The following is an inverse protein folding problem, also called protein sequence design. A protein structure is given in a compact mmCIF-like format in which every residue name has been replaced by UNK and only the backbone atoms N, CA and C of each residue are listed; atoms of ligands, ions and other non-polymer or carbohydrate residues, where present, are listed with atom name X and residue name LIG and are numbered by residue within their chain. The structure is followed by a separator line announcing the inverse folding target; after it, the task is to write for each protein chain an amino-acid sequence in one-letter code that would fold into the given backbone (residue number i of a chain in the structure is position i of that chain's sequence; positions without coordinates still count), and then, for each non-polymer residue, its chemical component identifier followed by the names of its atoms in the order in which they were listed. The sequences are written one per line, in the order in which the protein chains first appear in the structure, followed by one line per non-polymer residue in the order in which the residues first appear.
data_IF_016103095123
#
_entry.id   IF_016103095123
#
_cell.length_a   1.000
_cell.length_b   1.000
_cell.length_c   1.000
_cell.angle_alpha   90.00
_cell.angle_beta   90.00
_cell.angle_gamma   90.00
#
_symmetry.space_group_name_H-M   'P 1'
#
loop_
_entity.id
_entity.type
_entity.pdbx_description
1 polymer ?
#
# COMPACT_ATOMS: atom_id res chain seq x y z
N UNK A 1 -11.40 -78.97 -14.79
CA UNK A 1 -11.11 -78.42 -13.23
C UNK A 1 -10.14 -77.19 -13.49
N UNK A 2 -8.54 -77.37 -14.06
CA UNK A 2 -7.58 -76.76 -13.94
C UNK A 2 -8.22 -75.28 -15.35
N UNK A 3 -8.71 -75.15 -16.34
CA UNK A 3 -9.24 -74.34 -17.24
C UNK A 3 -10.99 -73.57 -16.57
N UNK A 4 -10.99 -74.01 -15.64
CA UNK A 4 -12.29 -73.68 -14.77
C UNK A 4 -11.82 -72.38 -13.75
N UNK A 5 -10.84 -72.98 -13.21
CA UNK A 5 -10.05 -72.52 -11.91
C UNK A 5 -9.09 -70.94 -12.70
N UNK A 6 -8.65 -71.06 -13.73
CA UNK A 6 -7.77 -70.30 -14.41
C UNK A 6 -8.49 -69.13 -15.14
N UNK A 7 -9.98 -69.41 -15.17
CA UNK A 7 -10.99 -68.20 -15.11
C UNK A 7 -11.66 -67.64 -14.30
N UNK A 8 -11.90 -68.36 -12.94
CA UNK A 8 -12.04 -68.03 -11.72
C UNK A 8 -11.11 -67.20 -11.17
N UNK A 9 -9.61 -67.42 -11.68
CA UNK A 9 -8.32 -66.43 -10.54
C UNK A 9 -8.87 -65.13 -11.79
N UNK A 10 -8.70 -65.32 -13.05
CA UNK A 10 -8.68 -64.10 -14.22
C UNK A 10 -9.76 -63.12 -13.45
N UNK A 11 -10.84 -63.72 -13.26
CA UNK A 11 -12.15 -62.85 -13.03
C UNK A 11 -12.05 -62.10 -11.70
N UNK A 12 -11.19 -63.01 -10.76
CA UNK A 12 -11.32 -62.17 -9.55
C UNK A 12 -10.45 -61.21 -9.38
N UNK A 13 -9.51 -61.02 -10.75
CA UNK A 13 -8.32 -60.01 -10.66
C UNK A 13 -8.73 -58.56 -11.09
N UNK A 14 -10.06 -58.33 -12.19
CA UNK A 14 -11.09 -57.78 -12.38
C UNK A 14 -11.54 -56.37 -11.30
N UNK A 15 -12.32 -57.62 -10.72
CA UNK A 15 -12.98 -56.62 -9.08
C UNK A 15 -12.08 -55.85 -8.54
N UNK A 16 -10.83 -56.22 -8.38
CA UNK A 16 -9.63 -55.51 -7.02
C UNK A 16 -9.51 -54.56 -7.88
N UNK A 17 -9.46 -53.72 -9.02
CA UNK A 17 -9.01 -52.91 -10.23
C UNK A 17 -9.90 -51.61 -9.70
N UNK A 18 -10.79 -51.51 -9.31
CA UNK A 18 -11.44 -50.17 -9.35
C UNK A 18 -10.88 -49.60 -7.54
N UNK A 19 -9.51 -49.09 -7.52
CA UNK A 19 -9.83 -48.21 -6.54
C UNK A 19 -10.44 -46.78 -6.94
N UNK A 20 -11.52 -46.36 -6.18
CA UNK A 20 -12.29 -45.18 -6.73
C UNK A 20 -11.21 -44.35 -6.14
N UNK A 21 -10.51 -43.31 -6.47
CA UNK A 21 -9.40 -42.52 -6.32
C UNK A 21 -10.36 -41.60 -6.13
N UNK A 22 -10.73 -40.88 -4.66
CA UNK A 22 -11.61 -39.95 -4.43
C UNK A 22 -10.37 -38.62 -4.25
N UNK A 23 -10.65 -38.01 -5.21
CA UNK A 23 -9.67 -36.85 -5.23
C UNK A 23 -10.05 -35.73 -3.85
N UNK A 24 -9.67 -35.56 -3.23
CA UNK A 24 -9.80 -34.10 -2.76
C UNK A 24 -10.37 -33.17 -3.13
N UNK A 25 -11.90 -32.66 -3.04
CA UNK A 25 -12.71 -31.83 -3.55
C UNK A 25 -12.61 -30.88 -3.12
N UNK A 26 -11.73 -30.38 -1.88
CA UNK A 26 -11.20 -29.06 -1.30
C UNK A 26 -10.52 -28.43 -1.56
N UNK A 27 -11.06 -27.42 -2.95
CA UNK A 27 -10.58 -26.10 -2.90
C UNK A 27 -9.68 -25.23 -2.10
N UNK A 28 -7.98 -25.28 -2.00
CA UNK A 28 -7.45 -25.17 -0.70
C UNK A 28 -6.74 -23.87 -1.11
N UNK A 29 -6.92 -22.93 -1.94
CA UNK A 29 -7.07 -21.62 -2.77
C UNK A 29 -5.24 -21.56 -3.77
N UNK A 30 -5.39 -20.35 -4.37
CA UNK A 30 -3.76 -20.56 -4.47
C UNK A 30 -2.88 -19.99 -3.65
N UNK A 31 -1.69 -20.83 -3.56
CA UNK A 31 -1.07 -19.68 -3.03
C UNK A 31 -0.08 -18.40 -3.26
N UNK A 32 0.89 -18.04 -2.77
CA UNK A 32 1.20 -16.46 -2.76
C UNK A 32 2.79 -16.26 -2.16
N UNK A 33 3.29 -16.14 -3.11
CA UNK A 33 4.86 -16.25 -2.20
C UNK A 33 5.23 -14.82 -2.03
N UNK A 34 6.26 -14.30 -1.01
CA UNK A 34 7.02 -13.31 -0.47
C UNK A 34 7.07 -12.34 -1.42
N UNK A 35 7.25 -11.25 -0.88
CA UNK A 35 7.92 -9.95 -1.47
C UNK A 35 8.27 -8.90 -0.75
N UNK A 36 9.67 -8.23 -0.84
CA UNK A 36 9.76 -7.23 -0.35
C UNK A 36 9.59 -5.19 -0.81
N UNK A 37 9.43 -4.42 0.14
CA UNK A 37 9.16 -3.06 0.03
C UNK A 37 10.68 -2.68 -0.78
N UNK A 38 11.01 -1.84 -1.55
CA UNK A 38 11.95 -1.34 -2.01
C UNK A 38 12.18 0.30 -2.42
N UNK A 39 10.91 0.77 -1.99
CA UNK A 39 10.95 2.57 -1.98
C UNK A 39 9.73 2.85 -0.96
N UNK A 40 9.81 3.82 -0.35
CA UNK A 40 10.78 4.28 0.20
C UNK A 40 11.70 3.69 1.47
N UNK A 41 12.87 3.60 2.22
CA UNK A 41 13.77 2.91 3.37
C UNK A 41 12.26 2.60 4.35
N UNK A 42 12.71 2.25 5.32
CA UNK A 42 12.96 2.96 7.27
C UNK A 42 13.24 3.94 7.32
N UNK A 43 13.02 4.49 8.60
CA UNK A 43 12.76 5.68 9.35
C UNK A 43 13.19 6.62 8.69
N UNK A 44 12.15 6.73 7.92
CA UNK A 44 12.58 8.05 6.93
C UNK A 44 11.19 9.28 7.98
N UNK A 45 11.84 10.39 8.00
CA UNK A 45 11.00 11.58 8.44
C UNK A 45 10.29 12.68 7.11
N UNK A 46 8.63 12.46 6.57
CA UNK A 46 8.06 13.35 5.65
C UNK A 46 7.51 14.47 6.19
N UNK A 47 8.52 14.92 5.72
CA UNK A 47 7.34 16.54 5.98
C UNK A 47 6.20 17.02 4.80
N UNK A 48 5.27 17.23 4.86
CA UNK A 48 4.17 17.35 4.25
C UNK A 48 4.26 19.22 3.80
N UNK A 49 4.72 19.59 2.35
CA UNK A 49 4.34 20.74 2.35
C UNK A 49 3.28 21.30 1.46
N UNK A 50 2.23 22.59 1.94
CA UNK A 50 1.50 22.55 1.54
C UNK A 50 1.27 23.81 0.31
N UNK A 51 3.12 24.23 0.48
CA UNK A 51 2.84 25.13 -1.37
C UNK A 51 3.25 23.97 -2.34
N UNK A 52 3.38 22.99 -2.36
CA UNK A 52 3.98 21.91 -3.17
C UNK A 52 2.52 20.51 -3.23
N UNK A 53 1.44 21.17 -2.95
CA UNK A 53 0.35 19.89 -2.43
C UNK A 53 0.17 18.62 -3.28
N UNK A 54 0.67 19.14 -4.72
CA UNK A 54 0.89 17.90 -6.10
C UNK A 54 2.01 17.11 -5.87
N UNK A 55 2.66 17.28 -5.20
CA UNK A 55 4.42 16.70 -5.25
C UNK A 55 3.97 15.31 -4.99
N UNK A 56 4.88 14.51 -5.85
CA UNK A 56 4.32 13.17 -5.48
C UNK A 56 5.40 12.14 -4.55
N UNK A 57 4.86 10.94 -3.77
CA UNK A 57 5.48 10.07 -2.49
C UNK A 57 5.02 8.73 -3.87
N UNK A 58 6.17 8.42 -4.42
CA UNK A 58 6.53 6.49 -5.03
C UNK A 58 6.69 6.24 -3.80
N UNK A 59 6.02 4.92 -3.46
CA UNK A 59 5.96 3.50 -2.71
C UNK A 59 5.98 2.64 -3.87
N UNK A 60 6.96 1.64 -3.34
CA UNK A 60 7.09 0.60 -4.45
C UNK A 60 7.22 -0.80 -4.16
N UNK A 61 7.71 -1.88 -4.30
CA UNK A 61 7.33 -3.44 -4.00
C UNK A 61 8.24 -3.93 -5.14
N UNK A 62 8.01 -5.40 -5.11
CA UNK A 62 8.52 -6.39 -5.89
C UNK A 62 7.52 -7.15 -5.84
N UNK A 63 7.07 -7.87 -6.88
CA UNK A 63 5.99 -8.77 -6.77
C UNK A 63 5.51 -9.47 -6.32
N UNK A 64 4.59 -9.95 -5.88
CA UNK A 64 4.55 -11.45 -5.09
C UNK A 64 4.35 -12.33 -6.02
N UNK A 65 4.93 -13.86 -6.15
CA UNK A 65 4.83 -15.10 -6.81
C UNK A 65 3.61 -15.19 -6.55
N UNK A 66 2.81 -15.18 -7.63
CA UNK A 66 1.18 -15.84 -7.96
C UNK A 66 1.56 -17.77 -7.59
N UNK A 67 0.71 -18.41 -7.13
CA UNK A 67 0.89 -20.16 -6.97
C UNK A 67 0.62 -20.45 -8.49
N UNK A 68 -0.16 -20.68 -8.93
CA UNK A 68 -0.77 -20.81 -10.26
C UNK A 68 -0.89 -19.52 -11.20
N UNK A 69 -2.00 -19.09 -11.43
CA UNK A 69 -2.65 -17.98 -12.43
C UNK A 69 -3.10 -16.83 -11.47
N UNK A 70 -3.42 -16.74 -10.46
CA UNK A 70 -4.36 -15.79 -9.47
C UNK A 70 -3.72 -14.48 -9.24
N UNK A 71 -3.28 -13.54 -10.39
CA UNK A 71 -2.56 -12.20 -10.10
C UNK A 71 -3.03 -11.19 -8.46
N UNK A 72 -2.26 -11.00 -8.08
CA UNK A 72 -2.79 -10.28 -6.70
C UNK A 72 -3.08 -9.02 -6.86
N UNK A 73 -3.66 -8.40 -6.05
CA UNK A 73 -3.65 -7.16 -5.98
C UNK A 73 -3.53 -6.82 -4.39
N UNK A 74 -2.82 -5.55 -4.55
CA UNK A 74 -1.70 -4.94 -2.98
C UNK A 74 -2.54 -3.70 -2.80
N UNK A 75 -2.64 -3.71 -1.26
CA UNK A 75 -3.04 -2.51 -0.62
C UNK A 75 -1.54 -2.00 0.63
N UNK A 76 -1.48 -1.10 0.56
CA UNK A 76 -0.74 -0.24 1.35
C UNK A 76 -1.48 -0.14 2.40
N UNK A 77 -1.18 -0.28 3.71
CA UNK A 77 -1.61 -0.87 5.10
C UNK A 77 -0.40 0.44 5.90
N UNK A 78 -0.71 1.06 7.08
CA UNK A 78 -0.02 1.96 7.99
C UNK A 78 -0.98 1.62 9.34
N UNK A 79 -0.02 1.98 10.66
CA UNK A 79 -0.80 1.90 11.99
C UNK A 79 0.24 2.74 12.58
N UNK A 80 -0.45 3.46 13.35
CA UNK A 80 0.51 4.29 14.70
C UNK A 80 1.13 3.42 14.96
N UNK A 81 2.69 3.80 15.57
CA UNK A 81 3.61 2.75 15.69
C UNK A 81 3.88 2.27 17.78
N UNK A 82 2.58 3.13 17.85
CA UNK A 82 1.95 2.27 19.13
C UNK A 82 0.90 1.36 18.81
N UNK A 83 0.09 1.32 17.74
CA UNK A 83 -0.80 1.00 17.49
C UNK A 83 -0.51 -0.78 17.26
N UNK A 84 -1.24 -1.61 16.11
CA UNK A 84 -1.50 -3.04 15.65
C UNK A 84 -1.39 -3.05 14.00
N UNK A 85 0.07 -3.26 13.39
CA UNK A 85 0.05 -3.06 11.98
C UNK A 85 -1.10 -3.97 11.41
N UNK A 86 -1.00 -5.44 12.10
CA UNK A 86 -2.68 -6.35 11.20
C UNK A 86 -4.10 -5.87 11.55
N UNK A 87 -4.11 -4.76 12.24
CA UNK A 87 -5.32 -3.45 12.70
C UNK A 87 -4.60 -2.14 11.94
N UNK A 88 -4.87 -2.08 10.88
CA UNK A 88 -3.98 -1.09 10.62
C UNK A 88 -5.06 0.31 10.51
N UNK A 89 -4.67 1.32 10.67
CA UNK A 89 -5.63 2.81 10.62
C UNK A 89 -5.13 3.04 9.43
N UNK A 90 -5.26 3.02 8.88
CA UNK A 90 -4.89 3.42 7.04
C UNK A 90 -4.62 2.56 6.39
N UNK A 91 -5.67 2.38 5.09
CA UNK A 91 -5.80 1.46 4.17
C UNK A 91 -5.71 1.38 2.77
N UNK A 92 -4.83 1.76 2.22
CA UNK A 92 -4.95 2.35 0.60
C UNK A 92 -4.80 1.57 -0.63
N UNK A 93 -5.35 0.71 -1.60
CA UNK A 93 -5.02 0.51 -2.52
C UNK A 93 -3.92 1.06 -3.32
N UNK A 94 -3.06 -0.24 -4.40
CA UNK A 94 -1.95 0.50 -5.00
C UNK A 94 -2.57 1.27 -6.09
N UNK A 95 -1.83 1.69 -7.20
CA UNK A 95 -2.31 2.26 -8.82
C UNK A 95 -3.06 0.81 -9.23
N UNK A 96 -3.53 1.61 -10.47
CA UNK A 96 -4.42 0.39 -11.14
C UNK A 96 -5.32 -0.47 -10.18
N UNK A 97 -5.82 -0.17 -9.46
CA UNK A 97 -7.22 -0.44 -8.42
C UNK A 97 -5.95 -1.06 -8.03
N UNK A 98 -4.83 -1.23 -7.16
CA UNK A 98 -4.68 -2.38 -6.88
C UNK A 98 -3.97 -3.42 -7.36
N UNK A 99 -3.66 -3.07 -8.69
CA UNK A 99 -2.56 -4.41 -9.71
C UNK A 99 -1.24 -3.75 -9.68
N UNK A 100 -1.05 -2.59 -9.38
CA UNK A 100 0.49 -2.56 -10.09
C UNK A 100 1.20 -2.44 -8.82
N UNK A 101 2.45 -3.21 -8.67
CA UNK A 101 3.57 -2.73 -7.27
C UNK A 101 4.18 -1.07 -6.90
N UNK A 102 3.33 -0.29 -7.31
CA UNK A 102 3.30 1.44 -7.42
C UNK A 102 2.12 1.78 -6.59
N UNK A 103 2.72 2.52 -5.52
CA UNK A 103 1.37 3.35 -4.92
C UNK A 103 1.44 5.32 -5.10
N UNK A 104 1.18 5.70 -5.86
CA UNK A 104 1.65 6.95 -6.08
C UNK A 104 0.97 8.07 -5.17
N UNK A 105 1.50 8.58 -4.02
CA UNK A 105 0.05 9.70 -3.68
C UNK A 105 0.84 10.73 -3.28
N UNK A 106 0.05 11.81 -3.45
CA UNK A 106 0.47 13.72 -3.61
C UNK A 106 0.67 13.98 -1.59
N UNK A 107 1.41 15.19 -1.42
CA UNK A 107 1.67 15.58 -0.35
C UNK A 107 -0.11 15.87 0.16
N UNK A 108 -0.86 16.76 -0.54
CA UNK A 108 -2.06 16.50 -0.09
C UNK A 108 -2.97 15.21 0.14
N UNK A 109 -3.19 14.53 -0.93
CA UNK A 109 -3.80 12.72 -0.23
C UNK A 109 -2.93 12.38 1.11
N UNK A 110 -1.82 12.02 1.61
CA UNK A 110 -1.21 11.70 2.54
C UNK A 110 -1.97 12.90 3.30
N UNK A 111 -1.77 14.08 3.54
CA UNK A 111 -2.31 14.67 4.35
C UNK A 111 -4.05 14.73 4.98
N UNK A 112 -4.31 14.47 4.19
CA UNK A 112 -5.75 14.43 3.94
C UNK A 112 -5.87 13.08 4.75
N UNK A 113 -5.32 12.09 4.26
CA UNK A 113 -5.89 10.60 4.44
C UNK A 113 -5.09 10.62 6.27
N UNK A 114 -4.61 11.70 6.71
CA UNK A 114 -4.28 11.94 8.24
C UNK A 114 -5.26 12.07 8.71
N UNK A 115 -5.68 13.78 8.38
CA UNK A 115 -6.44 14.48 8.50
C UNK A 115 -7.92 13.25 9.13
N UNK A 116 -8.11 12.47 8.28
CA UNK A 116 -9.31 11.92 8.35
C UNK A 116 -9.58 10.49 9.37
N UNK A 117 -8.29 10.47 9.96
CA UNK A 117 -7.65 9.59 11.27
C UNK A 117 -7.73 10.69 12.84
N UNK A 118 -8.06 11.51 12.56
CA UNK A 118 -8.12 12.79 13.59
C UNK A 118 -6.82 13.23 14.18
N UNK A 119 -5.83 12.91 13.18
CA UNK A 119 -4.29 13.43 13.87
C UNK A 119 -4.52 15.30 13.04
N UNK A 120 -3.99 15.93 14.17
CA UNK A 120 -3.88 17.59 14.38
C UNK A 120 -3.30 17.81 13.30
N UNK A 121 -3.53 18.89 12.60
CA UNK A 121 -2.77 20.09 11.97
C UNK A 121 -1.06 20.29 12.54
N UNK A 122 -0.33 20.11 11.64
CA UNK A 122 1.11 20.82 12.30
C UNK A 122 1.78 19.52 13.13
N UNK A 123 1.28 18.16 13.29
CA UNK A 123 0.82 17.42 14.25
C UNK A 123 2.27 16.48 13.57
N UNK A 124 2.88 15.63 14.34
CA UNK A 124 3.88 14.49 13.24
C UNK A 124 2.82 13.10 13.76
N UNK A 125 2.33 12.39 12.67
CA UNK A 125 2.63 10.86 12.75
C UNK A 125 3.27 10.06 12.63
N UNK A 126 3.32 9.31 14.16
CA UNK A 126 4.38 8.32 13.87
C UNK A 126 3.99 7.20 13.72
N UNK A 127 4.22 6.37 12.46
CA UNK A 127 4.13 5.44 12.01
C UNK A 127 4.67 4.38 11.47
N UNK A 128 3.99 2.88 11.48
CA UNK A 128 5.01 1.57 11.06
C UNK A 128 4.10 1.53 9.79
N UNK A 129 4.16 0.94 8.66
CA UNK A 129 3.47 0.91 7.13
C UNK A 129 3.87 -0.87 7.06
N UNK A 130 3.49 -1.31 6.04
CA UNK A 130 3.65 -2.77 5.25
C UNK A 130 2.83 -2.24 4.09
N UNK A 131 2.81 -3.29 2.95
CA UNK A 131 1.90 -3.72 2.08
C UNK A 131 1.58 -5.16 1.85
N UNK A 132 0.33 -5.54 2.06
CA UNK A 132 -0.68 -6.29 1.96
C UNK A 132 -0.99 -6.76 0.44
N UNK A 133 -0.37 -7.93 0.13
CA UNK A 133 -1.08 -8.77 -1.06
C UNK A 133 -1.99 -9.71 -0.58
N UNK A 134 -3.14 -9.56 -2.03
CA UNK A 134 -4.67 -10.21 -1.64
C UNK A 134 -4.65 -11.15 -3.04
N UNK A 135 -4.93 -12.45 -3.27
CA UNK A 135 -5.40 -13.31 -4.41
C UNK A 135 -6.59 -13.66 -4.32
N UNK A 136 -7.59 -13.22 -3.49
CA UNK A 136 -8.73 -13.44 -3.34
C UNK A 136 -8.94 -15.28 -2.59
N UNK A 137 -7.79 -16.06 -2.27
CA UNK A 137 -7.93 -17.21 -1.84
C UNK A 137 -7.15 -16.77 -0.43
N UNK A 138 -5.65 -16.05 -0.20
CA UNK A 138 -5.03 -15.77 0.88
C UNK A 138 -4.44 -14.31 0.94
N UNK A 139 -4.00 -13.93 2.29
CA UNK A 139 -3.46 -12.40 2.34
C UNK A 139 -1.76 -13.16 2.62
N UNK A 140 -1.45 -12.30 1.94
CA UNK A 140 0.71 -12.16 2.35
C UNK A 140 0.98 -10.85 2.61
N UNK A 141 1.10 -10.45 4.03
CA UNK A 141 1.58 -9.27 3.95
C UNK A 141 3.54 -9.06 3.52
N UNK A 142 3.87 -8.09 3.11
CA UNK A 142 5.36 -8.52 3.21
C UNK A 142 6.59 -8.81 3.97
N UNK A 143 7.63 -9.17 3.91
CA UNK A 143 8.46 -9.52 4.73
C UNK A 143 8.53 -8.45 5.75
N UNK A 144 8.92 -6.98 5.09
CA UNK A 144 8.95 -5.88 5.67
C UNK A 144 8.03 -4.92 6.46
N UNK A 145 8.58 -4.61 7.39
CA UNK A 145 7.14 -3.47 8.36
C UNK A 145 8.16 -2.46 8.74
N UNK A 146 7.74 -1.11 7.71
CA UNK A 146 9.14 0.16 7.98
C UNK A 146 8.85 1.24 8.91
N UNK A 147 9.20 2.14 9.35
CA UNK A 147 8.80 3.02 10.32
C UNK A 147 8.92 3.94 9.57
N UNK A 148 7.91 5.31 9.44
CA UNK A 148 7.73 6.75 8.74
C UNK A 148 7.13 7.20 9.87
N UNK A 149 7.42 8.63 10.05
CA UNK A 149 7.06 10.07 10.57
C UNK A 149 6.83 11.00 9.64
N UNK A 150 5.43 11.04 9.94
CA UNK A 150 4.92 12.19 8.62
C UNK A 150 4.51 13.46 9.39
N UNK A 151 5.04 14.35 9.29
CA UNK A 151 4.61 16.12 9.37
C UNK A 151 3.51 16.60 8.60
N UNK A 152 2.22 16.49 9.04
CA UNK A 152 1.41 17.16 8.65
C UNK A 152 1.59 18.71 7.94
N UNK A 153 0.67 18.98 7.03
CA UNK A 153 0.51 20.68 6.83
C UNK A 153 0.35 21.20 8.05
N UNK A 154 0.87 22.37 8.08
CA UNK A 154 1.01 23.55 9.21
C UNK A 154 0.44 24.63 8.80
N UNK A 155 -0.53 25.32 9.38
CA UNK A 155 -1.95 26.11 8.81
C UNK A 155 -1.06 27.55 8.67
N UNK A 156 0.17 27.30 7.96
CA UNK A 156 0.36 28.96 7.26
C UNK A 156 2.07 28.94 6.22
N UNK A 157 1.17 28.33 5.29
CA UNK A 157 1.92 29.02 4.43
C UNK A 157 0.99 28.66 2.90
N UNK A 158 0.04 29.53 2.42
CA UNK A 158 0.18 29.04 0.94
C UNK A 158 0.95 29.57 0.10
N UNK A 159 1.19 29.35 -1.18
CA UNK A 159 1.97 29.97 -2.01
C UNK A 159 1.33 31.43 -2.43
N UNK A 160 1.78 32.53 -2.19
CA UNK A 160 1.09 33.52 -2.32
C UNK A 160 2.24 34.08 -3.89
N UNK A 161 1.22 34.49 -4.83
CA UNK A 161 2.10 35.07 -5.81
C UNK A 161 2.30 36.98 -5.42
N UNK A 162 3.38 37.34 -5.47
CA UNK A 162 3.49 38.99 -5.68
C UNK A 162 3.51 39.57 -6.85
N UNK A 163 2.23 39.91 -6.51
CA UNK A 163 1.29 40.64 -7.84
C UNK A 163 2.14 41.97 -7.62
N UNK A 164 3.19 42.62 -6.70
CA UNK A 164 3.51 43.64 -7.07
C UNK A 164 4.27 43.99 -5.42
N UNK A 165 5.20 45.57 -5.90
CA UNK A 165 5.10 46.28 -6.90
C UNK A 165 5.58 45.54 -8.20
N UNK A 166 5.11 45.89 -9.32
CA UNK A 166 5.88 45.56 -10.60
C UNK A 166 7.68 46.15 -9.98
N UNK A 167 8.75 45.28 -10.96
CA UNK A 167 9.85 45.46 -10.85
C UNK A 167 10.17 47.18 -11.68
N UNK A 168 10.67 48.24 -10.57
CA UNK A 168 10.63 49.55 -10.93
C UNK A 168 11.97 49.90 -11.10
N UNK A 169 12.66 50.49 -12.14
CA UNK A 169 13.34 51.69 -12.04
C UNK A 169 13.42 52.91 -11.19
N UNK A 170 12.05 53.16 -10.98
CA UNK A 170 11.96 54.68 -10.28
C UNK A 170 12.05 54.09 -8.90
N UNK A 171 12.65 54.97 -8.07
CA UNK A 171 12.28 55.10 -6.65
C UNK A 171 11.13 55.23 -5.86
N UNK A 172 10.84 54.43 -5.19
CA UNK A 172 9.12 54.55 -4.84
C UNK A 172 9.73 55.34 -3.07
N UNK A 173 9.42 56.66 -3.33
CA UNK A 173 9.63 57.92 -2.35
C UNK A 173 8.81 57.45 -1.07
N UNK A 174 9.64 56.81 -0.06
CA UNK A 174 8.31 56.29 1.12
C UNK A 174 8.60 58.06 1.88
N UNK A 175 7.14 58.65 2.06
CA UNK A 175 6.99 59.70 2.56
C UNK A 175 6.44 59.30 4.07
N UNK A 176 7.77 59.20 4.92
CA UNK A 176 7.26 59.19 6.08
C UNK A 176 6.30 60.51 7.60
N UNK A 177 6.22 61.30 6.66
CA UNK A 177 5.29 62.07 7.13
C UNK A 177 3.89 61.92 6.95
N UNK A 178 3.38 61.14 7.93
CA UNK A 178 2.26 61.30 8.82
C UNK A 178 2.29 62.04 10.02
N UNK A 179 1.94 63.13 9.29
CA UNK A 179 1.44 64.26 10.54
C UNK A 179 0.16 65.13 9.87
N UNK A 180 -1.04 64.04 11.09
CA UNK A 180 -2.44 65.12 11.09
C UNK A 180 -3.22 65.47 10.51
N UNK A 181 -4.66 65.12 10.96
CA UNK A 181 -5.65 65.26 11.58
C UNK A 181 -5.98 64.73 12.90
#
# INVERSE_FOLDING_TARGET
MKKLVLLFVLALAIIAGCKKYDFDKTVKGEALGDFKITAPGTNIDLVLNAATPGSEINITWTAATPGVNTAPAYTWVAALKTGNIDNPLINIPSNNAGKDTKLTLTHAQIDEALAAKGIAEGAVADLVWSVVADNGSIKVRSTDVFSIKITRFDGGVTPFDIYGPLSSTNNVELDPASNSE
#
